data_IF_449564572167
#
_entry.id   IF_449564572167
#
_cell.length_a   1.000
_cell.length_b   1.000
_cell.length_c   1.000
_cell.angle_alpha   90.00
_cell.angle_beta   90.00
_cell.angle_gamma   90.00
#
_symmetry.space_group_name_H-M   'P 1'
#
loop_
_entity.id
_entity.type
_entity.pdbx_description
1 polymer ?
#
# COMPACT_ATOMS: atom_id res chain seq x y z
N UNK A 1 -18.99 25.38 -3.55
CA UNK A 1 -19.99 24.41 -3.96
C UNK A 1 -21.49 24.45 -3.18
N UNK A 2 -21.21 23.99 -2.09
CA UNK A 2 -22.15 23.60 -0.84
C UNK A 2 -22.82 25.00 -0.70
N UNK A 3 -22.68 26.04 -0.46
CA UNK A 3 -23.22 27.53 0.00
C UNK A 3 -24.28 28.01 -1.40
N UNK A 4 -23.90 27.47 -2.51
CA UNK A 4 -24.86 27.92 -3.38
C UNK A 4 -25.73 27.26 -3.52
N UNK A 5 -25.74 25.79 -3.17
CA UNK A 5 -27.02 24.97 -3.07
C UNK A 5 -27.91 24.73 -1.72
N UNK A 6 -27.32 25.95 -0.42
CA UNK A 6 -27.98 25.84 1.13
C UNK A 6 -29.18 27.04 0.72
N UNK A 7 -28.22 27.81 -0.34
CA UNK A 7 -29.04 29.38 -0.41
C UNK A 7 -30.27 29.02 -1.34
N UNK A 8 -30.25 28.06 -2.11
CA UNK A 8 -31.08 27.45 -3.44
C UNK A 8 -32.12 26.93 -2.69
N UNK A 9 -31.88 25.98 -1.60
CA UNK A 9 -32.68 25.19 -0.94
C UNK A 9 -33.72 26.13 -0.01
N UNK A 10 -33.01 26.94 0.56
CA UNK A 10 -33.79 28.28 1.12
C UNK A 10 -34.59 28.66 0.80
N UNK A 11 -34.19 29.14 -0.68
CA UNK A 11 -35.43 30.25 -0.90
C UNK A 11 -36.51 29.20 -1.52
N UNK A 12 -36.27 28.11 -1.82
CA UNK A 12 -37.35 27.11 -2.32
C UNK A 12 -38.65 26.54 -1.04
N UNK A 13 -37.80 26.49 0.37
CA UNK A 13 -38.74 26.07 1.23
C UNK A 13 -39.27 27.91 1.46
N UNK A 14 -39.00 28.98 1.22
CA UNK A 14 -39.74 30.24 1.97
C UNK A 14 -40.62 30.35 0.81
N UNK A 15 -40.57 29.82 -0.58
CA UNK A 15 -41.45 30.08 -1.42
C UNK A 15 -42.43 28.99 -1.47
N UNK A 16 -42.46 27.76 -0.65
CA UNK A 16 -43.79 26.66 -0.67
C UNK A 16 -44.49 27.42 0.48
N UNK A 17 -44.24 27.83 1.84
CA UNK A 17 -44.58 28.30 2.83
C UNK A 17 -45.77 29.39 2.52
N UNK A 18 -45.25 30.16 1.38
CA UNK A 18 -45.76 31.49 1.29
C UNK A 18 -47.64 30.73 0.49
N UNK A 19 -46.97 30.23 -0.22
CA UNK A 19 -47.98 29.58 -1.23
C UNK A 19 -48.81 28.63 -0.26
N UNK A 20 -48.68 27.79 0.82
CA UNK A 20 -49.65 27.43 1.82
C UNK A 20 -50.27 28.32 2.50
N UNK A 21 -49.41 29.79 2.87
CA UNK A 21 -50.34 30.75 3.55
C UNK A 21 -51.28 31.34 3.05
N UNK A 22 -51.18 31.40 1.79
CA UNK A 22 -52.57 31.67 0.76
C UNK A 22 -53.26 31.11 0.48
N UNK A 23 -53.46 29.91 0.52
CA UNK A 23 -54.43 28.87 0.58
C UNK A 23 -55.58 28.58 1.59
N UNK A 24 -54.74 29.04 2.91
CA UNK A 24 -55.45 28.73 4.28
C UNK A 24 -56.07 30.26 4.42
N UNK A 25 -55.93 31.25 3.89
CA UNK A 25 -56.87 32.70 4.29
C UNK A 25 -57.97 32.51 4.20
N UNK A 26 -58.62 31.78 2.83
CA UNK A 26 -60.25 31.62 2.62
C UNK A 26 -60.88 30.63 2.98
N UNK A 27 -61.00 30.01 3.91
CA UNK A 27 -61.34 28.94 4.30
C UNK A 27 -61.88 28.81 6.49
N UNK A 28 -61.23 30.20 7.06
CA UNK A 28 -61.41 30.47 7.93
C UNK A 28 -62.34 31.50 8.83
N UNK A 29 -62.79 31.80 8.18
CA UNK A 29 -64.11 32.67 9.14
C UNK A 29 -65.29 32.19 9.42
N UNK A 30 -64.90 31.66 11.09
CA UNK A 30 -65.90 31.00 12.28
C UNK A 30 -64.65 29.81 12.93
N UNK A 31 -64.43 30.00 13.78
CA UNK A 31 -64.45 29.23 15.37
C UNK A 31 -63.29 29.69 15.88
N UNK A 32 -63.43 29.95 17.13
CA UNK A 32 -63.04 29.73 18.14
C UNK A 32 -61.25 30.09 18.02
N UNK A 33 -60.86 30.89 18.42
CA UNK A 33 -59.81 31.53 19.04
C UNK A 33 -59.36 30.55 20.09
N UNK A 34 -58.48 29.89 19.89
CA UNK A 34 -57.75 29.17 20.99
C UNK A 34 -55.86 29.79 21.08
N UNK A 35 -55.80 30.31 22.23
CA UNK A 35 -54.62 31.35 22.62
C UNK A 35 -53.84 30.31 21.73
N UNK A 36 -52.72 31.32 21.20
CA UNK A 36 -51.56 31.02 20.17
C UNK A 36 -50.66 31.16 21.83
N UNK A 37 -50.04 29.56 21.96
CA UNK A 37 -48.74 29.76 23.30
C UNK A 37 -48.06 31.13 22.71
N UNK A 38 -47.78 31.53 23.96
CA UNK A 38 -46.31 32.66 23.90
C UNK A 38 -45.24 32.99 22.91
N UNK A 39 -45.37 33.29 21.80
CA UNK A 39 -44.33 33.21 21.05
C UNK A 39 -42.96 33.67 21.39
N UNK A 40 -43.07 34.51 22.41
CA UNK A 40 -41.96 34.78 23.12
C UNK A 40 -41.08 33.47 23.92
N UNK A 41 -41.33 32.71 24.04
CA UNK A 41 -41.17 31.37 25.16
C UNK A 41 -40.29 30.68 24.25
N UNK A 42 -40.60 30.28 22.66
CA UNK A 42 -40.00 29.61 21.91
C UNK A 42 -38.38 29.86 21.83
N UNK A 43 -38.04 31.36 21.96
CA UNK A 43 -37.09 32.40 21.44
C UNK A 43 -36.04 31.89 22.47
N UNK A 44 -36.24 31.73 23.71
CA UNK A 44 -35.28 31.52 24.77
C UNK A 44 -34.94 30.13 24.85
N UNK A 45 -35.69 28.90 24.30
CA UNK A 45 -35.26 27.39 23.80
C UNK A 45 -34.70 27.43 22.36
N UNK A 46 -34.87 27.88 21.94
CA UNK A 46 -34.01 28.21 19.88
C UNK A 46 -32.79 28.79 20.42
N UNK A 47 -32.64 29.64 20.55
CA UNK A 47 -31.16 30.61 21.03
C UNK A 47 -30.16 29.76 21.22
N UNK A 48 -30.50 29.14 22.69
CA UNK A 48 -29.10 27.85 23.20
C UNK A 48 -28.76 26.54 22.49
N UNK A 49 -30.01 26.18 21.38
CA UNK A 49 -29.84 25.22 20.49
C UNK A 49 -29.53 25.63 19.29
N UNK A 50 -29.15 27.05 18.61
CA UNK A 50 -28.46 27.10 17.68
C UNK A 50 -27.22 27.74 18.20
N UNK A 51 -26.65 27.93 19.38
CA UNK A 51 -25.67 28.45 19.86
C UNK A 51 -24.47 27.11 20.36
N UNK A 52 -25.72 25.66 20.37
CA UNK A 52 -25.16 24.74 20.79
C UNK A 52 -24.66 23.86 19.64
N UNK A 53 -25.55 23.75 18.47
CA UNK A 53 -25.31 23.66 16.92
C UNK A 53 -24.30 24.12 16.30
N UNK A 54 -24.10 25.70 16.63
CA UNK A 54 -22.93 26.14 15.90
C UNK A 54 -21.35 26.17 16.75
N UNK A 55 -21.90 25.56 18.21
CA UNK A 55 -20.59 25.28 19.24
C UNK A 55 -19.85 23.92 18.16
N UNK A 56 -21.26 22.48 18.07
CA UNK A 56 -20.72 21.64 17.75
C UNK A 56 -19.95 21.43 16.17
N UNK A 57 -20.40 22.66 15.33
CA UNK A 57 -20.18 22.62 14.25
C UNK A 57 -18.63 23.50 13.73
N UNK A 58 -18.46 24.08 14.51
CA UNK A 58 -17.62 25.24 14.69
C UNK A 58 -15.65 24.26 14.51
N UNK A 59 -15.77 23.35 14.68
CA UNK A 59 -14.27 22.27 14.38
C UNK A 59 -14.42 22.12 13.10
N UNK A 60 -15.91 21.68 12.62
CA UNK A 60 -15.76 20.93 11.27
C UNK A 60 -15.30 22.12 10.44
N UNK A 61 -16.49 23.68 10.36
CA UNK A 61 -16.19 24.74 9.85
C UNK A 61 -14.56 25.35 9.40
N UNK A 62 -14.14 25.44 10.90
CA UNK A 62 -12.90 25.82 10.93
C UNK A 62 -11.78 24.63 9.91
N UNK A 63 -12.17 22.99 10.19
CA UNK A 63 -11.31 22.32 9.55
C UNK A 63 -11.47 22.57 8.04
N UNK A 64 -12.88 22.40 7.60
CA UNK A 64 -13.37 23.14 5.93
C UNK A 64 -12.05 24.33 5.76
N UNK A 65 -12.36 25.51 6.18
CA UNK A 65 -11.63 26.91 5.83
C UNK A 65 -10.25 26.72 5.59
N UNK A 66 -9.51 26.13 6.80
CA UNK A 66 -8.19 25.79 6.89
C UNK A 66 -7.84 24.81 5.57
N UNK A 67 -8.16 23.44 5.53
CA UNK A 67 -8.34 23.07 4.27
C UNK A 67 -8.42 23.61 2.91
N UNK A 68 -9.10 24.15 2.58
CA UNK A 68 -9.43 24.76 1.29
C UNK A 68 -8.64 26.55 1.46
N UNK A 69 -7.99 26.67 2.47
CA UNK A 69 -7.15 28.16 2.14
C UNK A 69 -6.02 27.09 1.85
N UNK A 70 -5.43 26.10 2.80
CA UNK A 70 -4.39 25.46 2.26
C UNK A 70 -4.00 24.74 0.70
N UNK A 71 -5.32 24.34 0.18
CA UNK A 71 -5.72 23.90 -1.36
C UNK A 71 -5.53 25.17 -2.07
N UNK A 72 -5.66 26.07 -2.11
CA UNK A 72 -5.27 27.43 -2.76
C UNK A 72 -3.55 28.16 -2.82
N UNK A 73 -3.49 27.80 -1.05
CA UNK A 73 -1.49 28.06 -1.43
C UNK A 73 -0.94 27.33 -1.88
N UNK A 74 -1.62 25.83 -1.91
CA UNK A 74 -0.90 25.13 -2.51
C UNK A 74 -0.76 24.98 -4.17
N UNK A 75 -1.61 25.56 -4.59
CA UNK A 75 -2.39 26.01 -5.91
C UNK A 75 -1.70 26.96 -6.88
N UNK A 76 -0.75 28.29 -5.86
CA UNK A 76 -0.17 29.25 -6.14
C UNK A 76 1.32 28.73 -6.23
N UNK A 77 1.53 27.89 -4.48
CA UNK A 77 2.91 27.72 -4.21
C UNK A 77 3.63 26.52 -4.99
N UNK A 78 3.08 26.05 -5.39
CA UNK A 78 3.37 24.46 -6.23
C UNK A 78 3.56 24.77 -7.62
N UNK A 79 4.30 24.54 -8.48
CA UNK A 79 3.70 23.74 -10.21
C UNK A 79 3.82 22.27 -10.13
N UNK A 80 2.79 21.76 -10.79
CA UNK A 80 2.97 20.34 -11.48
C UNK A 80 3.66 19.73 -12.90
N UNK A 81 4.23 19.33 -12.78
CA UNK A 81 4.89 18.73 -14.57
C UNK A 81 3.81 18.86 -15.24
N UNK A 82 3.98 19.26 -16.92
CA UNK A 82 2.91 18.74 -17.67
C UNK A 82 4.00 17.73 -19.17
N UNK A 83 3.36 16.48 -19.10
CA UNK A 83 1.46 16.45 -19.26
C UNK A 83 1.89 15.80 -17.49
N UNK A 84 0.86 15.69 -16.46
CA UNK A 84 0.60 15.41 -15.48
C UNK A 84 0.81 13.65 -15.49
N UNK A 85 1.59 13.05 -14.52
CA UNK A 85 1.37 11.30 -14.70
C UNK A 85 1.07 11.48 -13.03
N UNK A 86 0.82 10.12 -12.65
CA UNK A 86 0.40 9.68 -11.42
C UNK A 86 1.54 9.48 -10.55
N UNK A 87 2.54 9.16 -11.04
CA UNK A 87 4.03 9.57 -10.56
C UNK A 87 4.21 11.11 -10.33
N UNK A 88 3.76 12.06 -11.26
CA UNK A 88 4.16 13.56 -10.77
C UNK A 88 4.46 14.20 -9.70
N UNK A 89 6.42 14.58 -9.66
CA UNK A 89 5.85 15.13 -8.36
C UNK A 89 6.33 16.80 -7.96
N UNK A 90 4.86 17.64 -7.93
CA UNK A 90 5.44 18.68 -7.74
C UNK A 90 6.48 19.83 -7.41
N UNK A 91 6.77 20.45 -8.30
CA UNK A 91 7.82 21.91 -7.53
C UNK A 91 7.23 22.78 -6.44
N UNK A 92 8.15 22.96 -6.27
CA UNK A 92 8.26 24.36 -5.04
C UNK A 92 8.32 25.28 -6.07
N UNK A 93 7.43 26.98 -5.96
CA UNK A 93 7.73 28.14 -7.05
C UNK A 93 7.76 29.46 -5.88
N UNK A 94 6.97 28.89 -4.92
CA UNK A 94 7.04 29.78 -3.91
C UNK A 94 7.08 29.26 -2.00
N UNK A 95 8.14 29.19 -1.55
CA UNK A 95 8.26 28.33 -0.41
C UNK A 95 7.95 29.17 0.90
N UNK A 96 7.19 30.64 0.20
CA UNK A 96 6.88 31.35 1.77
C UNK A 96 5.25 31.22 1.90
N UNK A 97 4.18 31.03 0.48
CA UNK A 97 3.12 30.57 0.21
C UNK A 97 3.36 28.89 1.02
N UNK A 98 4.26 28.11 0.28
CA UNK A 98 4.42 26.87 1.01
C UNK A 98 4.31 26.51 2.37
N UNK A 99 4.97 27.35 3.21
CA UNK A 99 5.22 27.33 4.39
C UNK A 99 3.49 27.67 5.02
N UNK A 100 2.70 29.11 4.60
CA UNK A 100 1.37 29.23 4.67
C UNK A 100 0.79 28.13 5.14
N UNK A 101 0.56 27.27 3.46
CA UNK A 101 -0.29 26.34 3.30
C UNK A 101 0.12 24.81 4.70
N UNK A 102 1.32 24.85 4.83
CA UNK A 102 1.56 23.75 6.53
C UNK A 102 0.98 24.59 6.98
N UNK A 103 1.18 25.64 7.56
CA UNK A 103 0.55 25.87 9.07
C UNK A 103 -1.17 25.99 8.96
N UNK A 104 -1.73 26.16 7.73
CA UNK A 104 -2.95 25.54 7.65
C UNK A 104 -3.53 24.34 7.65
N UNK A 105 -2.66 23.62 7.36
CA UNK A 105 -2.67 21.75 7.45
C UNK A 105 -2.43 21.88 8.93
N UNK A 106 -1.27 22.27 9.54
CA UNK A 106 -0.88 21.87 11.02
C UNK A 106 -2.67 22.44 12.09
N UNK A 107 -3.19 23.77 11.10
CA UNK A 107 -3.91 24.06 12.39
C UNK A 107 -5.47 23.11 11.65
N UNK A 108 -5.58 22.16 10.19
CA UNK A 108 -7.00 21.35 10.06
C UNK A 108 -6.56 19.91 10.85
N UNK A 109 -5.51 19.93 11.12
CA UNK A 109 -4.95 18.38 12.13
C UNK A 109 -5.44 18.62 12.95
N UNK A 110 -5.31 19.52 14.12
CA UNK A 110 -5.59 20.46 15.42
C UNK A 110 -7.02 20.16 15.77
N UNK A 111 -7.66 20.52 14.60
CA UNK A 111 -9.15 20.46 14.65
C UNK A 111 -10.14 19.17 14.30
N UNK A 112 -9.54 18.49 13.47
CA UNK A 112 -9.91 17.18 12.96
C UNK A 112 -8.05 15.97 12.95
N UNK A 113 -8.42 15.48 13.90
CA UNK A 113 -6.66 14.87 13.59
C UNK A 113 -6.98 13.23 13.16
N UNK A 114 -8.58 13.20 13.28
CA UNK A 114 -8.56 11.78 12.42
C UNK A 114 -8.95 11.69 11.35
N UNK A 115 -8.40 12.68 10.51
CA UNK A 115 -8.85 12.97 8.89
C UNK A 115 -8.01 12.97 7.97
N UNK A 116 -7.38 12.22 7.53
CA UNK A 116 -6.55 11.68 5.79
C UNK A 116 -6.06 12.94 5.37
N UNK A 117 -7.39 13.71 4.98
CA UNK A 117 -6.92 14.73 4.19
C UNK A 117 -5.83 15.42 4.32
N UNK A 118 -5.76 16.22 5.51
CA UNK A 118 -4.64 17.30 5.72
C UNK A 118 -3.47 16.77 5.82
N UNK A 119 -2.88 15.52 6.57
CA UNK A 119 -1.68 14.62 6.20
C UNK A 119 -1.29 14.46 4.66
N UNK A 120 -2.16 13.50 4.24
CA UNK A 120 -1.82 13.62 2.67
C UNK A 120 -1.33 14.79 2.19
N UNK A 121 -2.52 16.24 2.05
CA UNK A 121 -1.52 17.75 1.60
C UNK A 121 -0.52 17.90 2.39
N UNK A 122 -0.14 17.94 3.62
CA UNK A 122 0.96 17.90 4.19
C UNK A 122 2.35 16.93 3.27
N UNK A 123 2.03 15.67 2.81
CA UNK A 123 2.70 14.63 2.81
C UNK A 123 3.38 15.10 0.96
N UNK A 124 2.27 15.83 0.30
CA UNK A 124 2.77 16.62 -1.10
C UNK A 124 3.87 17.36 -0.77
N UNK A 125 3.44 18.35 0.29
CA UNK A 125 4.40 19.47 0.80
C UNK A 125 6.04 19.24 0.79
N UNK A 126 6.03 18.13 1.64
CA UNK A 126 6.96 18.16 2.04
C UNK A 126 7.91 17.01 0.83
N UNK A 127 7.10 16.64 0.79
CA UNK A 127 7.80 15.69 -1.00
C UNK A 127 8.15 16.71 -2.26
N UNK A 128 7.41 17.15 -2.66
CA UNK A 128 7.80 18.65 -3.65
C UNK A 128 9.11 19.22 -2.89
N UNK A 129 9.48 19.42 -1.47
CA UNK A 129 10.45 20.07 -0.71
C UNK A 129 11.76 19.70 -0.57
N UNK A 130 11.54 18.07 -0.91
CA UNK A 130 12.79 17.05 -0.99
C UNK A 130 12.53 16.76 0.56
N UNK A 131 11.75 16.59 1.43
CA UNK A 131 12.06 16.33 2.80
C UNK A 131 11.32 15.16 2.81
N UNK A 132 11.79 13.78 2.24
CA UNK A 132 11.15 12.94 2.09
C UNK A 132 10.89 11.82 3.69
N UNK A 133 11.27 12.11 4.83
CA UNK A 133 10.91 11.43 6.08
C UNK A 133 9.57 12.16 6.43
N UNK A 134 9.56 13.69 6.05
CA UNK A 134 8.06 14.11 6.86
C UNK A 134 7.45 13.31 5.97
N UNK A 135 7.47 13.36 4.75
CA UNK A 135 6.65 13.21 3.55
C UNK A 135 6.07 11.19 4.04
N UNK A 136 6.73 11.22 3.95
CA UNK A 136 6.80 9.25 4.54
C UNK A 136 5.52 9.57 5.95
N UNK A 137 5.93 10.06 6.90
CA UNK A 137 5.70 10.38 8.27
C UNK A 137 4.46 10.64 7.59
N UNK A 138 3.91 11.60 7.12
CA UNK A 138 2.67 12.22 6.95
C UNK A 138 1.25 11.42 6.22
N UNK A 139 2.19 10.64 5.12
CA UNK A 139 1.49 9.32 4.06
C UNK A 139 1.33 8.42 5.14
N UNK A 140 2.04 7.95 5.80
CA UNK A 140 1.85 6.92 7.06
C UNK A 140 0.43 7.04 7.76
N UNK A 141 0.70 8.56 8.14
CA UNK A 141 -0.51 9.14 9.31
C UNK A 141 -1.82 8.90 8.76
N UNK A 142 -1.52 9.49 7.07
CA UNK A 142 -3.12 9.87 6.25
C UNK A 142 -3.63 7.63 5.99
N UNK A 143 -3.01 7.14 5.70
CA UNK A 143 -2.98 5.93 5.47
C UNK A 143 -3.39 4.90 6.91
N UNK A 144 -2.98 5.33 8.18
CA UNK A 144 -3.46 4.64 9.65
C UNK A 144 -4.90 5.20 9.59
N UNK A 145 -4.98 6.47 9.03
CA UNK A 145 -6.19 6.74 9.15
C UNK A 145 -7.41 6.42 8.30
N UNK A 146 -7.28 6.42 6.96
CA UNK A 146 -7.90 5.93 5.96
C UNK A 146 -7.40 4.84 5.11
N UNK A 147 -7.29 3.59 5.75
CA UNK A 147 -6.77 2.49 5.22
C UNK A 147 -7.23 1.90 3.80
N UNK A 148 -8.70 2.70 3.49
CA UNK A 148 -9.38 1.96 2.07
C UNK A 148 -8.96 2.98 1.38
N UNK A 149 -8.05 4.09 1.34
CA UNK A 149 -8.18 5.34 0.40
C UNK A 149 -6.21 4.67 -0.52
N UNK A 150 -6.65 3.83 -2.22
CA UNK A 150 -5.91 3.63 -2.79
C UNK A 150 -4.71 4.46 -2.93
N UNK A 151 -5.20 6.31 -3.24
CA UNK A 151 -3.67 7.05 -3.60
C UNK A 151 -3.27 7.10 -2.53
N UNK A 152 -3.67 6.80 -1.20
CA UNK A 152 -2.83 7.19 -0.23
C UNK A 152 -0.98 6.21 -0.18
N UNK A 153 -1.84 4.65 -0.23
CA UNK A 153 -0.97 3.90 -0.11
C UNK A 153 0.02 4.03 -1.56
N UNK A 154 -0.71 4.04 -2.87
CA UNK A 154 0.12 5.12 -4.11
C UNK A 154 1.25 5.98 -3.43
N UNK A 155 0.58 6.99 -3.23
CA UNK A 155 1.47 7.90 -2.66
C UNK A 155 2.83 7.87 -1.54
N UNK A 156 2.28 6.86 -0.94
CA UNK A 156 3.26 5.97 0.20
C UNK A 156 4.47 5.45 -0.49
N UNK A 157 4.00 4.70 -1.13
CA UNK A 157 4.94 3.63 -2.63
C UNK A 157 6.53 4.82 -3.31
N UNK A 158 5.49 6.41 -3.55
CA UNK A 158 6.40 6.94 -4.33
C UNK A 158 7.60 7.80 -3.41
N UNK A 159 7.03 8.16 -1.85
CA UNK A 159 8.04 8.35 -1.05
C UNK A 159 9.16 7.70 -1.37
N UNK A 160 8.96 6.08 -0.67
CA UNK A 160 9.95 5.13 -0.43
C UNK A 160 10.63 5.03 -1.39
N UNK A 161 9.87 5.11 -2.75
CA UNK A 161 10.90 5.15 -4.05
C UNK A 161 12.07 6.03 -4.28
N UNK A 162 10.91 6.96 -3.68
CA UNK A 162 12.36 8.85 -3.58
C UNK A 162 13.32 8.20 -2.73
N UNK A 163 13.11 7.47 -1.71
CA UNK A 163 14.23 7.34 -0.54
C UNK A 163 15.09 6.32 -0.94
N UNK A 164 14.85 5.44 -1.76
CA UNK A 164 15.73 4.35 -2.42
C UNK A 164 16.74 4.96 -2.97
N UNK A 165 16.24 6.05 -3.95
CA UNK A 165 17.20 6.40 -4.82
C UNK A 165 18.08 7.65 -4.17
N UNK A 166 17.64 8.18 -3.18
CA UNK A 166 18.90 8.59 -2.37
C UNK A 166 19.88 7.82 -1.96
N UNK A 167 19.46 6.92 -1.27
CA UNK A 167 20.20 5.82 -0.49
C UNK A 167 20.67 5.30 -1.37
N UNK A 168 20.79 4.95 -2.66
CA UNK A 168 21.32 4.21 -3.78
C UNK A 168 22.72 4.13 -3.82
N UNK A 169 23.83 4.39 -3.33
CA UNK A 169 24.67 4.71 -2.73
C UNK A 169 25.21 3.98 -2.01
N UNK A 170 24.35 3.34 -1.05
CA UNK A 170 24.45 2.37 0.11
C UNK A 170 25.20 1.68 -0.29
N UNK A 171 26.25 0.81 0.21
CA UNK A 171 26.96 -0.48 0.01
C UNK A 171 25.76 -1.69 0.39
N UNK A 172 26.36 -2.55 -0.77
CA UNK A 172 25.34 -4.10 -0.49
C UNK A 172 26.41 -5.02 -0.98
N UNK A 173 25.76 -6.53 -0.60
CA UNK A 173 26.52 -7.01 -1.18
C UNK A 173 25.48 -8.30 -1.59
N UNK A 174 25.62 -8.39 -2.79
CA UNK A 174 24.78 -9.68 -3.39
C UNK A 174 25.29 -10.86 -2.72
N UNK A 175 24.50 -11.98 -2.19
CA UNK A 175 24.33 -13.19 -2.04
C UNK A 175 24.02 -14.09 -2.87
N UNK A 176 23.40 -13.86 -4.38
CA UNK A 176 23.28 -14.75 -4.51
C UNK A 176 23.96 -16.37 -5.15
N UNK A 177 25.18 -15.70 -5.42
CA UNK A 177 26.76 -16.43 -5.55
C UNK A 177 26.53 -18.00 -4.78
N UNK A 178 26.18 -17.28 -3.27
CA UNK A 178 26.19 -18.12 -1.79
C UNK A 178 25.24 -19.28 -2.21
N UNK A 179 24.25 -19.25 -2.64
CA UNK A 179 23.51 -20.35 -2.93
C UNK A 179 23.79 -21.62 -3.78
N UNK A 180 24.75 -20.99 -4.91
CA UNK A 180 25.53 -22.18 -5.65
C UNK A 180 26.23 -23.06 -4.65
N UNK A 181 26.66 -22.18 -3.44
CA UNK A 181 27.42 -23.13 -2.41
C UNK A 181 26.78 -23.49 -1.27
N UNK A 182 25.71 -23.45 -0.96
CA UNK A 182 24.30 -23.60 -0.03
C UNK A 182 24.79 -25.04 0.54
N UNK A 183 24.87 -25.74 1.81
CA UNK A 183 24.49 -27.51 1.76
C UNK A 183 23.03 -26.94 1.94
N UNK A 184 22.45 -28.00 1.44
CA UNK A 184 20.62 -28.84 1.14
C UNK A 184 21.01 -29.35 1.94
N UNK A 185 19.55 -29.34 3.08
CA UNK A 185 18.87 -30.26 3.95
C UNK A 185 17.36 -30.81 3.47
N UNK A 186 16.94 -31.60 3.26
CA UNK A 186 15.87 -32.30 2.84
C UNK A 186 15.68 -33.45 3.50
N UNK A 187 14.50 -33.92 4.57
CA UNK A 187 13.68 -35.01 5.32
C UNK A 187 14.61 -36.20 4.26
N UNK A 188 14.17 -36.53 3.07
CA UNK A 188 14.23 -38.07 2.50
C UNK A 188 15.11 -37.56 1.22
N UNK A 189 16.60 -37.00 1.77
CA UNK A 189 17.63 -37.26 0.63
C UNK A 189 18.92 -37.12 1.09
N UNK A 190 19.33 -38.50 0.57
CA UNK A 190 20.94 -38.90 0.74
C UNK A 190 21.70 -37.17 0.29
N UNK A 191 22.67 -37.05 1.52
CA UNK A 191 23.68 -35.85 1.48
C UNK A 191 24.32 -35.15 0.41
N UNK A 192 24.18 -36.41 -1.13
CA UNK A 192 24.89 -36.13 -2.14
C UNK A 192 24.73 -35.26 -3.28
N UNK A 193 23.50 -34.72 -3.60
CA UNK A 193 22.78 -34.02 -4.60
C UNK A 193 22.55 -33.09 -4.62
N UNK A 194 23.04 -32.02 -4.30
CA UNK A 194 22.66 -30.67 -3.63
C UNK A 194 21.82 -29.45 -4.86
N UNK A 195 22.57 -29.72 -5.86
CA UNK A 195 21.65 -28.84 -6.95
C UNK A 195 21.66 -29.96 -8.15
N UNK A 196 20.18 -29.24 -8.57
CA UNK A 196 19.86 -30.27 -9.67
C UNK A 196 19.76 -28.89 -11.01
N UNK A 197 20.28 -29.37 -11.94
CA UNK A 197 19.93 -28.94 -13.42
C UNK A 197 18.53 -28.84 -13.72
N UNK A 198 17.27 -27.93 -13.73
CA UNK A 198 16.37 -28.10 -14.45
C UNK A 198 15.52 -28.53 -15.51
N UNK A 199 16.28 -29.20 -15.74
CA UNK A 199 16.07 -30.39 -17.32
C UNK A 199 15.49 -32.07 -16.20
N UNK A 200 15.65 -32.21 -15.36
CA UNK A 200 15.43 -33.20 -14.71
C UNK A 200 14.17 -33.08 -13.08
N UNK A 201 13.37 -32.18 -13.25
CA UNK A 201 12.63 -31.42 -12.39
C UNK A 201 11.80 -32.73 -11.02
N UNK A 202 12.00 -34.16 -11.41
CA UNK A 202 11.03 -34.83 -10.68
C UNK A 202 12.04 -35.68 -9.32
N UNK A 203 12.86 -34.85 -9.13
CA UNK A 203 14.14 -35.43 -8.36
C UNK A 203 14.90 -33.97 -7.83
N UNK A 204 14.26 -32.99 -7.94
CA UNK A 204 15.02 -31.77 -7.84
C UNK A 204 14.36 -30.97 -6.45
N UNK A 205 15.21 -30.86 -5.07
CA UNK A 205 14.45 -30.22 -4.55
C UNK A 205 15.64 -29.00 -4.27
N UNK A 206 16.25 -28.60 -5.68
CA UNK A 206 16.84 -26.78 -4.82
C UNK A 206 17.57 -26.75 -6.29
N UNK A 207 17.54 -25.57 -7.17
CA UNK A 207 18.09 -25.44 -7.94
C UNK A 207 17.82 -23.52 -8.25
N UNK A 208 18.95 -23.48 -9.20
CA UNK A 208 18.70 -22.09 -9.70
C UNK A 208 18.12 -21.99 -11.17
N UNK A 209 17.50 -21.07 -11.37
CA UNK A 209 17.08 -20.22 -13.20
C UNK A 209 17.21 -19.05 -13.15
N UNK A 210 16.62 -17.77 -14.05
CA UNK A 210 16.46 -16.82 -13.82
C UNK A 210 14.88 -16.69 -14.32
N UNK A 211 14.48 -16.00 -13.85
CA UNK A 211 12.96 -15.77 -13.52
C UNK A 211 12.80 -14.33 -14.06
N UNK A 212 11.79 -13.63 -14.66
CA UNK A 212 11.49 -12.39 -15.56
C UNK A 212 10.10 -12.26 -15.04
N UNK A 213 9.19 -11.51 -13.45
CA UNK A 213 8.05 -11.30 -13.32
C UNK A 213 7.82 -9.86 -12.75
N UNK A 214 7.00 -9.41 -12.90
CA UNK A 214 6.51 -8.08 -12.27
C UNK A 214 6.64 -8.56 -10.78
N UNK A 215 6.38 -6.98 -9.55
CA UNK A 215 6.07 -7.21 -8.44
C UNK A 215 4.56 -7.96 -8.36
N UNK A 216 4.37 -8.48 -7.49
CA UNK A 216 2.96 -9.27 -7.41
C UNK A 216 2.10 -8.14 -7.47
N UNK A 217 0.91 -7.91 -7.58
CA UNK A 217 0.07 -6.82 -7.67
C UNK A 217 0.08 -5.54 -8.03
N UNK A 218 1.35 -5.19 -8.64
CA UNK A 218 1.52 -4.06 -9.32
C UNK A 218 0.84 -3.82 -10.62
N UNK A 219 0.30 -2.75 -11.25
CA UNK A 219 -0.08 -2.34 -12.20
C UNK A 219 0.80 -1.79 -12.87
N UNK A 220 2.06 -2.06 -12.00
CA UNK A 220 3.59 -1.13 -13.16
C UNK A 220 3.45 -2.25 -14.31
N UNK A 221 3.83 -2.62 -15.16
CA UNK A 221 4.14 -3.52 -16.44
C UNK A 221 5.94 -3.56 -16.08
N UNK A 222 6.49 -3.03 -15.33
CA UNK A 222 7.85 -3.43 -15.49
C UNK A 222 7.92 -4.99 -14.87
N UNK A 223 9.13 -5.26 -15.94
CA UNK A 223 9.42 -6.67 -15.23
C UNK A 223 10.79 -6.50 -14.71
N UNK A 224 11.00 -7.52 -13.74
CA UNK A 224 12.12 -7.47 -13.27
C UNK A 224 12.59 -8.88 -13.39
N UNK A 225 14.04 -9.11 -13.78
CA UNK A 225 14.74 -10.33 -14.01
C UNK A 225 15.57 -10.36 -12.99
N UNK A 226 15.56 -11.39 -12.27
CA UNK A 226 16.41 -12.20 -10.80
C UNK A 226 17.05 -13.42 -11.17
N UNK A 227 17.92 -13.25 -10.88
CA UNK A 227 18.77 -15.31 -10.46
C UNK A 227 17.52 -15.80 -9.31
N UNK A 228 16.78 -16.73 -9.60
CA UNK A 228 15.79 -17.37 -8.82
C UNK A 228 16.55 -18.74 -8.69
N UNK A 229 16.60 -19.07 -7.09
CA UNK A 229 17.19 -19.58 -5.66
C UNK A 229 15.69 -20.74 -5.79
N UNK A 230 15.22 -21.86 -6.31
CA UNK A 230 14.43 -22.45 -6.01
C UNK A 230 14.67 -23.35 -5.20
N UNK A 231 13.52 -24.02 -3.94
CA UNK A 231 14.04 -24.52 -2.81
C UNK A 231 12.75 -25.18 -2.36
N UNK A 232 12.53 -26.43 -3.39
CA UNK A 232 11.21 -27.23 -2.82
C UNK A 232 10.86 -27.93 -1.24
N UNK A 233 9.65 -27.50 -0.64
CA UNK A 233 9.52 -27.91 0.61
C UNK A 233 9.53 -29.47 0.39
N UNK A 234 9.55 -30.07 2.23
CA UNK A 234 10.23 -29.37 2.97
C UNK A 234 11.66 -29.13 3.01
N UNK A 235 12.06 -27.64 2.65
CA UNK A 235 14.22 -27.79 2.59
C UNK A 235 14.60 -27.06 3.25
N UNK A 236 15.69 -26.95 3.40
CA UNK A 236 16.88 -25.48 4.05
C UNK A 236 18.27 -25.91 2.88
N UNK A 237 18.34 -24.61 3.26
CA UNK A 237 19.52 -23.76 2.36
C UNK A 237 20.05 -23.23 3.22
N UNK A 238 21.69 -23.74 3.55
CA UNK A 238 22.39 -22.69 4.56
C UNK A 238 23.52 -22.72 3.98
N UNK A 239 24.07 -21.51 4.65
CA UNK A 239 25.47 -20.89 4.38
C UNK A 239 26.38 -19.48 5.36
N UNK A 240 27.49 -19.45 5.62
CA UNK A 240 28.44 -18.80 6.60
C UNK A 240 28.25 -17.29 5.50
N UNK A 241 28.02 -16.32 6.33
CA UNK A 241 28.23 -14.75 5.59
C UNK A 241 28.41 -14.04 7.32
N UNK A 242 29.48 -13.12 6.59
CA UNK A 242 29.64 -12.18 7.91
C UNK A 242 28.51 -10.84 7.64
N UNK A 243 28.50 -10.48 8.68
CA UNK A 243 27.35 -9.23 8.91
C UNK A 243 28.34 -7.66 8.96
N UNK A 244 28.54 -6.81 7.67
CA UNK A 244 29.67 -6.12 7.66
C UNK A 244 28.63 -4.69 8.40
N UNK A 245 28.94 -4.09 8.90
CA UNK A 245 28.87 -2.61 9.76
C UNK A 245 28.25 -1.66 8.49
N UNK A 246 27.11 -1.45 8.54
CA UNK A 246 25.91 -0.68 7.71
C UNK A 246 25.53 -1.54 6.26
N UNK A 247 25.69 -3.02 6.74
CA UNK A 247 25.11 -3.72 5.80
C UNK A 247 24.31 -4.87 6.79
N UNK A 248 23.60 -4.56 7.91
CA UNK A 248 23.04 -5.28 8.87
C UNK A 248 21.58 -5.89 8.56
N UNK A 249 21.42 -5.59 7.34
CA UNK A 249 19.87 -6.46 6.64
C UNK A 249 20.22 -7.13 5.80
N UNK A 250 19.20 -8.08 5.51
CA UNK A 250 18.82 -9.03 4.46
C UNK A 250 17.77 -8.12 3.67
N UNK A 251 17.69 -7.71 2.19
CA UNK A 251 16.84 -7.52 1.25
C UNK A 251 16.24 -8.75 0.52
N UNK A 252 15.58 -9.07 -0.11
CA UNK A 252 14.95 -10.01 -0.96
C UNK A 252 13.92 -10.08 -1.62
N UNK A 253 13.67 -10.81 -2.87
CA UNK A 253 11.95 -11.19 -3.22
C UNK A 253 12.09 -12.81 -3.06
N UNK A 254 10.71 -12.48 -2.71
CA UNK A 254 10.21 -14.29 -2.70
C UNK A 254 9.42 -14.77 -4.24
N UNK A 255 9.43 -15.79 -4.59
CA UNK A 255 8.93 -16.11 -6.45
C UNK A 255 8.43 -17.18 -6.17
N UNK A 256 7.49 -17.91 -7.17
CA UNK A 256 7.01 -18.98 -7.56
C UNK A 256 7.17 -19.35 -8.87
N UNK A 257 7.84 -20.65 -8.99
CA UNK A 257 8.53 -20.78 -10.68
C UNK A 257 7.09 -21.13 -11.52
N UNK A 258 6.88 -20.33 -12.64
CA UNK A 258 5.86 -20.25 -13.38
C UNK A 258 5.50 -21.29 -14.42
N UNK A 259 6.56 -22.40 -14.00
CA UNK A 259 6.06 -23.88 -14.78
C UNK A 259 5.74 -24.32 -14.07
N UNK A 260 5.00 -24.53 -12.58
CA UNK A 260 4.44 -25.31 -11.57
C UNK A 260 3.13 -24.02 -11.46
N UNK A 261 3.09 -23.25 -12.40
CA UNK A 261 1.45 -22.88 -12.05
C UNK A 261 0.53 -23.90 -12.86
N UNK A 262 -0.45 -23.78 -12.05
CA UNK A 262 -1.78 -24.87 -12.25
C UNK A 262 -1.57 -25.99 -12.03
N UNK A 263 -0.50 -26.45 -11.21
CA UNK A 263 -0.31 -27.98 -10.54
C UNK A 263 -1.01 -28.64 -9.22
N UNK A 264 -1.56 -27.24 -8.74
CA UNK A 264 -2.49 -27.65 -7.40
C UNK A 264 -1.81 -27.25 -6.77
N UNK A 265 -0.29 -26.48 -6.16
CA UNK A 265 -0.13 -25.99 -5.17
C UNK A 265 -0.89 -25.33 -3.93
N UNK A 266 -0.46 -25.61 -2.78
CA UNK A 266 -1.37 -25.39 -1.94
C UNK A 266 -0.47 -24.08 -0.86
N UNK A 267 0.75 -23.60 -1.89
CA UNK A 267 1.76 -22.97 -0.83
C UNK A 267 2.45 -23.22 -0.23
N UNK A 268 3.67 -22.59 0.38
CA UNK A 268 4.32 -22.78 1.01
C UNK A 268 4.90 -21.49 2.91
N UNK A 269 5.24 -22.40 3.30
CA UNK A 269 6.15 -20.91 4.91
C UNK A 269 7.14 -21.23 4.38
N UNK A 270 8.22 -20.24 3.95
CA UNK A 270 9.50 -19.11 3.94
C UNK A 270 9.74 -18.79 5.28
N UNK A 271 11.09 -19.48 5.46
CA UNK A 271 11.53 -18.72 6.49
C UNK A 271 12.99 -18.47 6.70
N UNK A 272 13.79 -17.35 7.26
CA UNK A 272 15.07 -17.34 7.38
C UNK A 272 15.76 -17.13 9.10
N UNK A 273 16.36 -18.17 9.27
CA UNK A 273 16.83 -18.58 10.30
C UNK A 273 18.31 -18.54 10.70
N UNK A 274 18.78 -17.29 11.93
CA UNK A 274 19.75 -17.58 11.84
C UNK A 274 20.35 -18.50 13.30
N UNK A 275 21.65 -18.87 12.93
CA UNK A 275 22.24 -19.34 14.15
C UNK A 275 23.96 -18.82 14.31
N UNK A 276 24.24 -18.49 15.43
CA UNK A 276 25.61 -17.93 15.53
C UNK A 276 26.49 -19.05 16.41
N UNK A 277 27.77 -19.42 15.80
CA UNK A 277 28.87 -20.45 16.62
C UNK A 277 27.95 -21.07 18.33
N UNK A 278 26.87 -22.39 18.08
CA UNK A 278 26.35 -22.81 18.25
C UNK A 278 25.07 -22.72 19.77
N UNK A 279 24.78 -21.61 19.28
CA UNK A 279 23.49 -21.11 19.30
C UNK A 279 22.38 -21.59 18.81
N UNK A 280 20.89 -21.78 19.65
CA UNK A 280 19.33 -22.38 19.08
C UNK A 280 19.42 -21.35 17.56
N UNK A 281 18.77 -21.85 16.63
CA UNK A 281 18.45 -21.03 15.68
C UNK A 281 17.19 -20.22 15.96
N UNK A 282 17.43 -19.15 15.64
CA UNK A 282 16.37 -17.79 15.61
C UNK A 282 15.81 -17.49 14.35
N UNK A 283 14.47 -17.25 14.01
CA UNK A 283 13.84 -16.88 13.16
C UNK A 283 13.74 -15.61 13.04
N UNK A 284 14.18 -15.05 11.92
CA UNK A 284 14.06 -13.47 11.58
C UNK A 284 13.29 -12.80 10.71
N UNK A 285 12.49 -13.87 10.02
CA UNK A 285 11.78 -13.61 8.69
C UNK A 285 10.95 -14.82 8.92
N UNK A 286 9.81 -14.50 8.90
CA UNK A 286 8.44 -15.71 8.30
C UNK A 286 7.43 -15.52 7.58
N UNK A 287 7.18 -15.94 6.92
CA UNK A 287 5.98 -15.71 5.99
C UNK A 287 5.06 -16.66 5.32
N UNK A 288 3.89 -17.20 5.55
CA UNK A 288 3.17 -18.03 4.64
C UNK A 288 2.83 -17.24 3.52
N UNK A 289 3.17 -17.91 2.37
CA UNK A 289 3.09 -17.64 0.92
C UNK A 289 1.55 -18.32 0.36
N UNK A 290 0.88 -17.97 -0.20
CA UNK A 290 -0.96 -18.60 -1.22
C UNK A 290 0.47 -18.72 -2.60
N UNK A 291 0.25 -20.23 -3.49
CA UNK A 291 0.45 -20.20 -4.78
C UNK A 291 -0.15 -18.84 -5.55
N UNK A 292 -1.61 -18.36 -4.96
CA UNK A 292 -1.92 -17.13 -6.08
C UNK A 292 -0.68 -15.61 -5.44
N UNK A 293 -0.58 -15.76 -4.42
CA UNK A 293 0.24 -14.59 -3.87
C UNK A 293 1.09 -14.56 -4.82
N UNK A 294 2.00 -16.17 -4.94
CA UNK A 294 3.13 -16.28 -5.27
C UNK A 294 3.38 -15.92 -7.16
N UNK A 295 1.78 -16.83 -7.89
CA UNK A 295 1.71 -16.73 -9.17
C UNK A 295 2.28 -14.93 -9.52
N UNK A 296 1.47 -14.00 -8.76
CA UNK A 296 0.89 -13.07 -8.92
C UNK A 296 2.20 -12.03 -9.32
N UNK A 297 3.30 -12.58 -9.10
CA UNK A 297 4.76 -11.67 -9.17
C UNK A 297 6.37 -12.08 -7.87
N UNK A 298 6.81 -11.24 -8.19
CA UNK A 298 7.64 -11.24 -7.12
C UNK A 298 7.17 -10.72 -5.72
N UNK A 299 7.48 -11.14 -4.66
CA UNK A 299 7.13 -10.29 -3.20
C UNK A 299 8.49 -9.94 -2.21
N UNK A 300 8.78 -8.54 -2.48
CA UNK A 300 9.19 -8.28 -1.31
C UNK A 300 9.50 -8.68 0.17
N UNK A 301 10.83 -8.57 0.65
CA UNK A 301 10.94 -9.09 1.93
C UNK A 301 12.19 -8.43 2.59
N UNK A 302 12.35 -8.26 3.90
CA UNK A 302 13.93 -8.31 4.48
C UNK A 302 13.89 -8.95 5.86
N UNK A 303 14.80 -8.98 6.38
CA UNK A 303 15.41 -9.22 7.80
C UNK A 303 16.32 -8.30 8.55
N UNK A 304 16.08 -8.40 9.79
CA UNK A 304 16.74 -7.60 10.45
C UNK A 304 18.52 -8.16 10.89
N UNK A 305 19.37 -8.08 10.67
CA UNK A 305 20.56 -8.77 10.90
C UNK A 305 21.65 -8.29 12.10
N UNK A 306 21.01 -6.51 12.43
CA UNK A 306 21.66 -5.98 13.33
C UNK A 306 22.23 -6.54 14.62
N UNK A 307 21.38 -7.73 15.54
CA UNK A 307 22.31 -8.20 16.75
C UNK A 307 23.34 -9.11 16.08
N UNK A 308 23.86 -8.85 14.89
CA UNK A 308 24.98 -9.92 14.25
C UNK A 308 25.71 -9.18 13.49
N UNK A 309 25.38 -7.59 13.82
CA UNK A 309 27.14 -6.85 13.40
C UNK A 309 28.26 -7.60 13.61
N UNK A 310 29.03 -7.32 12.51
CA UNK A 310 30.58 -7.58 12.45
C UNK A 310 30.72 -8.88 13.31
N UNK A 311 29.76 -10.05 13.48
CA UNK A 311 29.83 -11.45 13.07
C UNK A 311 29.82 -12.27 12.22
N UNK A 312 30.36 -13.61 11.64
CA UNK A 312 30.09 -14.57 11.04
C UNK A 312 29.20 -15.01 11.41
N UNK A 313 27.74 -15.50 10.92
CA UNK A 313 26.60 -16.30 11.05
C UNK A 313 26.48 -17.37 10.12
N UNK A 314 25.61 -18.37 10.54
CA UNK A 314 25.38 -19.09 8.98
C UNK A 314 23.36 -18.57 8.99
N UNK A 315 23.29 -18.18 8.00
CA UNK A 315 21.87 -18.12 7.15
C UNK A 315 21.27 -19.17 6.53
N UNK A 316 20.10 -19.45 7.56
CA UNK A 316 19.31 -20.65 6.55
C UNK A 316 17.68 -20.08 6.05
N UNK A 317 17.93 -20.65 4.82
CA UNK A 317 17.13 -20.37 4.17
C UNK A 317 15.83 -21.41 3.99
N UNK A 318 14.61 -21.83 4.58
CA UNK A 318 13.82 -22.93 4.86
C UNK A 318 12.43 -22.61 4.08
N UNK A 319 12.13 -23.59 3.43
CA UNK A 319 10.76 -23.88 2.52
C UNK A 319 10.38 -24.88 3.45
N UNK A 320 8.79 -24.66 3.59
CA UNK A 320 7.91 -25.40 4.29
C UNK A 320 6.68 -25.68 3.87
N UNK A 321 5.94 -26.74 3.77
CA UNK A 321 4.77 -27.21 3.27
C UNK A 321 3.80 -26.28 3.59
N UNK A 322 3.01 -25.89 2.75
CA UNK A 322 1.90 -24.93 2.94
C UNK A 322 1.01 -25.68 4.20
N UNK A 323 -0.62 -25.17 3.88
CA UNK A 323 -1.80 -25.14 4.77
C UNK A 323 -2.16 -26.54 5.06
N UNK A 324 -1.83 -27.39 4.00
CA UNK A 324 -2.72 -28.52 3.64
C UNK A 324 -1.45 -29.66 3.88
N UNK A 325 -0.35 -29.31 4.25
CA UNK A 325 1.02 -29.93 4.28
C UNK A 325 1.34 -31.02 3.12
N UNK A 326 0.95 -30.53 1.90
CA UNK A 326 1.15 -31.04 0.59
C UNK A 326 2.48 -29.69 -0.11
N UNK A 327 2.80 -30.61 -1.06
CA UNK A 327 4.53 -29.99 -1.86
C UNK A 327 4.44 -30.54 -2.84
N UNK A 328 3.31 -30.87 -3.08
CA UNK A 328 2.73 -31.08 -4.53
C UNK A 328 3.12 -29.78 -5.91
N UNK A 329 3.77 -29.05 -6.31
CA UNK A 329 4.12 -28.00 -7.01
C UNK A 329 4.67 -26.89 -6.21
N UNK A 330 5.34 -27.10 -5.11
CA UNK A 330 5.53 -25.90 -4.56
C UNK A 330 6.91 -25.38 -4.57
N UNK A 331 7.16 -24.84 -6.24
CA UNK A 331 8.40 -24.56 -6.51
C UNK A 331 8.65 -23.40 -5.93
N UNK A 332 8.58 -22.46 -4.82
CA UNK A 332 8.84 -21.14 -4.35
C UNK A 332 10.18 -21.16 -4.16
N UNK A 333 11.22 -20.13 -3.55
CA UNK A 333 12.53 -19.60 -3.64
C UNK A 333 12.69 -17.99 -3.36
N UNK A 334 13.50 -17.75 -3.46
CA UNK A 334 14.38 -16.35 -2.80
C UNK A 334 15.06 -16.12 -4.27
N UNK A 335 14.98 -14.73 -4.47
CA UNK A 335 15.94 -14.13 -5.01
C UNK A 335 16.50 -12.27 -4.55
N UNK A 336 17.16 -11.91 -5.85
CA UNK A 336 17.68 -10.87 -5.46
C UNK A 336 18.23 -10.56 -3.85
N UNK A 337 18.67 -11.75 -3.26
CA UNK A 337 19.09 -11.61 -1.89
C UNK A 337 20.40 -11.09 -1.84
N UNK A 338 20.46 -9.20 -0.99
CA UNK A 338 21.41 -8.56 -0.87
C UNK A 338 21.66 -8.17 0.48
N UNK A 339 22.90 -8.23 1.24
CA UNK A 339 23.12 -7.57 2.23
C UNK A 339 23.36 -5.95 2.27
N UNK A 340 22.07 -5.04 2.63
CA UNK A 340 22.33 -3.92 2.41
C UNK A 340 22.11 -3.12 4.04
N UNK A 341 22.35 -1.38 3.83
CA UNK A 341 21.36 -1.03 4.97
C UNK A 341 20.48 -1.66 6.06
N UNK A 342 20.19 -1.37 7.23
CA UNK A 342 18.38 -1.47 7.50
C UNK A 342 17.52 -0.65 6.94
N UNK A 343 17.85 0.26 6.66
CA UNK A 343 17.12 1.59 6.06
C UNK A 343 16.71 1.49 4.78
N UNK A 344 18.06 0.89 3.72
CA UNK A 344 17.33 0.19 2.26
C UNK A 344 16.90 -0.62 2.31
N UNK A 345 16.97 -1.59 3.03
CA UNK A 345 16.33 -3.10 2.55
C UNK A 345 14.77 -2.38 3.26
N UNK A 346 14.15 -1.91 4.47
CA UNK A 346 12.82 -1.39 4.37
C UNK A 346 12.25 -0.99 3.20
N UNK A 347 12.98 0.58 2.70
CA UNK A 347 12.64 1.02 1.43
C UNK A 347 12.24 0.20 0.76
N UNK A 348 13.07 -1.05 0.10
CA UNK A 348 13.20 -1.93 -1.16
C UNK A 348 12.01 -3.00 -0.97
N UNK A 349 11.79 -2.81 0.66
CA UNK A 349 10.19 -3.64 1.14
C UNK A 349 9.26 -3.10 0.15
N UNK A 350 8.96 -2.02 1.03
CA UNK A 350 8.21 -1.01 1.77
C UNK A 350 7.19 -0.70 0.31
N UNK A 351 8.31 0.08 -0.31
CA UNK A 351 7.82 0.98 -1.87
C UNK A 351 7.06 -0.16 -2.51
N UNK A 352 7.61 -1.48 -3.08
CA UNK A 352 6.79 -2.12 -4.17
C UNK A 352 5.73 -2.64 -3.05
N UNK A 353 5.77 -2.94 -1.86
CA UNK A 353 3.97 -3.14 -0.98
C UNK A 353 3.23 -2.16 -1.02
N UNK A 354 3.64 -1.23 -0.61
CA UNK A 354 2.36 0.02 -1.13
C UNK A 354 1.83 0.25 -2.27
N UNK A 355 2.73 0.13 -3.49
CA UNK A 355 2.34 0.39 -4.54
C UNK A 355 1.26 -1.03 -4.88
N UNK A 356 1.51 -2.39 -4.44
CA UNK A 356 0.40 -3.25 -4.53
C UNK A 356 -0.62 -3.55 -3.73
N UNK A 357 -0.37 -2.76 -3.00
CA UNK A 357 -1.51 -2.49 -1.85
C UNK A 357 -2.64 -1.74 -2.67
N UNK A 358 -1.84 -0.32 -3.39
CA UNK A 358 -2.81 0.67 -4.11
C UNK A 358 -3.59 0.35 -5.25
N UNK A 359 -2.54 -0.73 -6.00
CA UNK A 359 -3.22 -1.35 -6.72
C UNK A 359 -4.39 -2.76 -6.21
N UNK A 360 -4.44 -2.98 -5.35
CA UNK A 360 -5.25 -3.94 -4.98
C UNK A 360 -6.30 -3.03 -4.23
N UNK A 361 -6.22 -2.38 -3.88
CA UNK A 361 -7.82 -1.29 -3.43
C UNK A 361 -8.28 -0.96 -4.61
N UNK A 362 -7.37 -0.39 -5.53
CA UNK A 362 -7.96 0.81 -6.79
C UNK A 362 -8.69 -0.50 -7.68
N UNK A 363 -8.26 -1.53 -7.52
CA UNK A 363 -9.36 -2.44 -8.47
C UNK A 363 -10.36 -2.73 -7.70
N UNK A 364 -11.05 -3.01 -5.92
CA UNK A 364 -11.37 -3.07 -5.18
C UNK A 364 -11.80 -4.26 -5.31
N UNK A 365 -12.49 -5.10 -4.73
CA UNK A 365 -13.05 -6.72 -5.29
C UNK A 365 -14.17 -7.41 -6.16
N UNK A 366 -13.59 -5.59 -7.03
CA UNK A 366 -15.23 -5.17 -8.00
C UNK A 366 -14.26 -6.01 -9.21
N UNK A 367 -14.26 -7.56 -9.78
CA UNK A 367 -13.76 -8.15 -11.02
C UNK A 367 -14.74 -7.38 -12.34
N UNK A 368 -16.29 -6.86 -12.34
CA UNK A 368 -16.28 -6.54 -13.03
C UNK A 368 -16.19 -5.03 -13.19
N UNK A 369 -15.14 -4.35 -12.53
CA UNK A 369 -14.98 -3.17 -13.09
C UNK A 369 -13.67 -3.45 -13.46
N UNK A 370 -12.70 -4.36 -13.22
CA UNK A 370 -11.35 -4.57 -13.59
C UNK A 370 -11.91 -5.24 -15.25
N UNK A 371 -12.76 -6.08 -15.62
CA UNK A 371 -13.02 -6.30 -16.71
C UNK A 371 -13.64 -4.96 -18.01
N UNK A 372 -14.27 -4.32 -17.01
CA UNK A 372 -14.95 -2.66 -17.76
C UNK A 372 -13.47 -1.61 -18.08
N UNK A 373 -12.61 -2.32 -17.18
CA UNK A 373 -11.60 -1.16 -17.71
C UNK A 373 -10.44 -1.63 -18.42
N UNK A 374 -10.20 -3.46 -18.43
CA UNK A 374 -9.94 -4.00 -19.93
C UNK A 374 -10.40 -3.83 -21.12
N UNK A 375 -11.80 -3.50 -21.41
CA UNK A 375 -12.61 -3.86 -22.50
C UNK A 375 -12.82 -1.87 -22.68
N UNK A 376 -12.27 -1.41 -22.01
CA UNK A 376 -12.41 0.27 -22.35
C UNK A 376 -10.66 0.51 -23.32
N UNK A 377 -9.63 -0.04 -22.75
CA UNK A 377 -8.28 -0.13 -22.83
C UNK A 377 -8.00 -0.96 -23.82
N UNK A 378 -9.03 -2.08 -24.56
CA UNK A 378 -9.38 -3.04 -25.66
C UNK A 378 -9.78 -1.67 -26.70
N UNK A 379 -11.10 -0.93 -26.30
CA UNK A 379 -11.39 0.40 -27.63
C UNK A 379 -10.54 0.92 -27.82
N UNK A 380 -9.48 1.70 -26.54
CA UNK A 380 -8.59 2.56 -27.50
C UNK A 380 -7.41 2.35 -27.64
N UNK A 381 -7.34 0.95 -28.13
CA UNK A 381 -5.99 0.42 -28.88
C UNK A 381 -4.88 -0.08 -27.75
N UNK A 382 -5.71 0.01 -26.53
CA UNK A 382 -3.76 0.20 -25.26
C UNK A 382 -3.57 -1.50 -24.82
N UNK A 383 -3.07 -2.11 -26.10
CA UNK A 383 -3.34 -3.80 -25.52
C UNK A 383 -2.81 -4.34 -23.98
N UNK A 384 -1.15 -3.54 -23.98
CA UNK A 384 -0.96 -3.64 -22.73
C UNK A 384 -1.30 -3.48 -21.71
N UNK A 385 -2.39 -2.55 -21.28
CA UNK A 385 -3.05 -2.06 -20.56
C UNK A 385 -4.14 -2.80 -20.10
N UNK A 386 -4.60 -3.24 -21.41
CA UNK A 386 -5.81 -4.30 -21.19
C UNK A 386 -5.06 -5.53 -20.71
N UNK A 387 -3.84 -6.26 -21.07
CA UNK A 387 -3.63 -7.38 -20.60
C UNK A 387 -3.35 -7.70 -18.85
N UNK A 388 -2.72 -5.90 -18.70
CA UNK A 388 -2.62 -5.97 -17.24
C UNK A 388 -4.05 -5.98 -16.08
N UNK A 389 -5.23 -5.59 -16.96
CA UNK A 389 -6.59 -5.41 -16.43
C UNK A 389 -7.03 -6.80 -16.41
N UNK A 390 -6.85 -7.28 -17.36
CA UNK A 390 -6.90 -9.17 -17.69
C UNK A 390 -6.49 -10.14 -16.52
N UNK A 391 -5.26 -9.59 -16.32
CA UNK A 391 -4.60 -10.78 -15.39
C UNK A 391 -4.99 -10.42 -14.01
N UNK A 392 -5.02 -8.94 -13.20
CA UNK A 392 -5.84 -8.06 -12.32
C UNK A 392 -7.28 -9.02 -11.77
N UNK A 393 -8.13 -9.16 -13.11
CA UNK A 393 -9.61 -9.33 -13.40
C UNK A 393 -9.12 -11.43 -12.33
N UNK A 394 -8.37 -11.63 -13.50
CA UNK A 394 -8.30 -13.14 -13.29
C UNK A 394 -7.66 -12.98 -11.80
N UNK A 395 -7.27 -13.18 -11.23
CA UNK A 395 -6.17 -13.07 -9.93
C UNK A 395 -7.68 -12.77 -8.90
N UNK A 396 -8.46 -11.78 -8.81
CA UNK A 396 -8.99 -11.32 -8.03
C UNK A 396 -10.22 -12.50 -7.72
N UNK A 397 -10.61 -13.47 -9.05
CA UNK A 397 -11.52 -14.68 -9.12
C UNK A 397 -10.70 -15.51 -8.17
N UNK A 398 -9.55 -15.96 -8.08
CA UNK A 398 -9.26 -16.99 -7.04
C UNK A 398 -8.89 -16.66 -5.41
N UNK A 399 -9.13 -15.43 -5.27
CA UNK A 399 -8.68 -14.71 -4.17
C UNK A 399 -10.56 -14.66 -3.32
N UNK A 400 -11.45 -15.06 -4.05
CA UNK A 400 -12.82 -14.84 -3.79
C UNK A 400 -12.81 -16.30 -3.17
N UNK A 401 -13.39 -16.47 -1.77
CA UNK A 401 -13.83 -18.03 -1.31
C UNK A 401 -15.10 -18.22 -2.28
N UNK A 402 -14.97 -19.70 -2.90
CA UNK A 402 -16.29 -20.28 -3.49
C UNK A 402 -17.68 -20.79 -2.75
N UNK A 403 -18.28 -19.05 -1.99
CA UNK A 403 -19.37 -19.01 -0.61
C UNK A 403 -19.95 -18.20 -0.03
N UNK A 404 -19.13 -17.32 -0.65
CA UNK A 404 -19.71 -16.23 -0.55
C UNK A 404 -20.59 -15.34 -1.60
#
# INVERSE_FOLDING_TARGET
MCIVLWLKISKQFVFANRIRAMKHHQLANQQSIKRIPNVRSLWWISIPGVIGLLWLAAPWLLWLYHIDRAGTLMKEGLTWPQPRYVDSIPAVVDDATIRQALDHLVSAQFYRPHHAHAYRMSGWIYLARGDLERAAAAFERARAINTAEPMIDWETGLVYEQMLVTISHAPSTSLSHRFTQANISAPDIPIATPFCQLDAPQTCYAGMTTLTMPYAGTSDPSLFTYDFFFLHPPATASFNIHVPVGQEALSFVLGFDPQARGWGSDGAVVRIGITAASETIRYVFEQSVTSEQAEAGWMPGWADLSPWRGQTITVLFETLPGTKGDTTADWFGWANVILTSPTAARYATYAPLARMRAAWLDGGFNHNVLLARRDEAIRYGRIDEAQRWDRRASLMVSLVPAGQ
#
